data_IF_314713420791
#
_entry.id   IF_314713420791
#
_cell.length_a   1.000
_cell.length_b   1.000
_cell.length_c   1.000
_cell.angle_alpha   90.00
_cell.angle_beta   90.00
_cell.angle_gamma   90.00
#
_symmetry.space_group_name_H-M   'P 1'
#
loop_
_entity.id
_entity.type
_entity.pdbx_description
1 polymer ?
#
# COMPACT_ATOMS: atom_id res chain seq x y z
N UNK A 1 -9.93 -2.98 -12.33
CA UNK A 1 -10.97 -2.29 -11.19
C UNK A 1 -10.88 -1.17 -11.26
N UNK A 2 -12.05 -0.66 -10.74
CA UNK A 2 -12.61 0.74 -10.66
C UNK A 2 -12.08 1.78 -10.45
N UNK A 3 -11.48 1.19 -9.05
CA UNK A 3 -10.74 1.92 -7.84
C UNK A 3 -9.43 1.97 -8.11
N UNK A 4 -8.73 1.13 -8.48
CA UNK A 4 -7.38 0.92 -8.68
C UNK A 4 -6.57 2.18 -8.98
N UNK A 5 -6.75 3.08 -10.07
CA UNK A 5 -5.92 4.29 -10.74
C UNK A 5 -5.95 4.54 -8.69
N UNK A 6 -6.79 5.34 -8.54
CA UNK A 6 -7.61 6.27 -7.23
C UNK A 6 -6.55 5.66 -6.30
N UNK A 7 -6.35 4.29 -5.88
CA UNK A 7 -5.55 3.61 -4.88
C UNK A 7 -4.58 3.79 -5.10
N UNK A 8 -3.64 3.41 -6.01
CA UNK A 8 -2.02 3.62 -6.46
C UNK A 8 -1.82 4.88 -6.24
N UNK A 9 -2.94 5.81 -6.59
CA UNK A 9 -2.53 7.15 -6.74
C UNK A 9 -2.54 7.75 -5.51
N UNK A 10 -3.47 7.10 -4.41
CA UNK A 10 -3.46 7.78 -2.82
C UNK A 10 -2.22 7.04 -2.39
N UNK A 11 -1.69 5.60 -2.56
CA UNK A 11 -0.61 4.91 -1.86
C UNK A 11 0.14 5.97 -2.20
N UNK A 12 1.11 6.42 -3.71
CA UNK A 12 2.22 6.73 -3.72
C UNK A 12 2.37 8.05 -3.16
N UNK A 13 1.27 8.94 -3.22
CA UNK A 13 1.27 10.15 -2.46
C UNK A 13 1.74 9.35 -1.10
N UNK A 14 1.64 9.11 -0.10
CA UNK A 14 2.02 8.46 1.33
C UNK A 14 3.39 8.18 1.01
N UNK A 15 3.73 7.33 -0.01
CA UNK A 15 5.16 6.74 -0.38
C UNK A 15 6.50 7.88 -0.76
N UNK A 16 6.10 8.81 -1.56
CA UNK A 16 6.29 9.62 -1.76
C UNK A 16 6.68 11.02 -0.66
N UNK A 17 5.98 10.74 0.12
CA UNK A 17 6.41 11.61 1.27
C UNK A 17 7.34 10.73 2.05
N UNK A 18 8.25 10.02 2.08
CA UNK A 18 9.27 9.02 2.79
C UNK A 18 10.42 8.73 1.56
N UNK A 19 9.87 8.41 -0.22
CA UNK A 19 11.05 8.32 -0.61
C UNK A 19 10.05 8.39 -2.21
N UNK A 20 10.61 9.14 -3.22
CA UNK A 20 10.21 9.17 -4.10
C UNK A 20 10.49 8.05 -5.42
N UNK A 21 11.70 7.20 -4.90
CA UNK A 21 12.19 5.72 -5.74
C UNK A 21 10.85 4.68 -5.36
N UNK A 22 10.65 4.80 -3.97
CA UNK A 22 9.74 3.70 -3.50
C UNK A 22 8.46 3.99 -4.42
N UNK A 23 7.83 5.22 -4.23
CA UNK A 23 6.43 5.47 -4.94
C UNK A 23 6.42 5.45 -6.26
N UNK A 24 7.55 5.67 -7.28
CA UNK A 24 8.09 5.31 -8.17
C UNK A 24 7.94 3.93 -8.60
N UNK A 25 9.00 2.63 -7.86
CA UNK A 25 8.67 1.75 -8.15
C UNK A 25 6.91 0.94 -7.67
N UNK A 26 6.38 1.24 -6.73
CA UNK A 26 5.25 1.22 -6.22
C UNK A 26 4.13 1.35 -7.57
N UNK A 27 4.37 2.81 -7.77
CA UNK A 27 2.89 3.10 -9.26
C UNK A 27 3.99 1.97 -10.39
N UNK A 28 4.69 1.96 -11.17
CA UNK A 28 5.20 0.90 -11.94
C UNK A 28 4.26 -0.50 -11.67
N UNK A 29 5.03 -1.14 -10.61
CA UNK A 29 4.55 -2.28 -10.32
C UNK A 29 2.84 -2.23 -10.17
N UNK A 30 2.25 -1.26 -9.57
CA UNK A 30 0.70 -1.79 -9.77
C UNK A 30 -0.32 -0.69 -10.47
N UNK A 31 0.18 -0.41 -11.22
CA UNK A 31 -0.20 0.32 -12.43
C UNK A 31 -1.32 -0.52 -13.26
N UNK A 32 -0.74 -1.89 -13.49
CA UNK A 32 -1.45 -2.72 -14.21
C UNK A 32 -2.71 -2.95 -14.04
N UNK A 33 -3.72 -2.59 -14.85
CA UNK A 33 -4.88 -2.97 -14.18
C UNK A 33 -5.75 -4.55 -13.67
N UNK A 34 -6.24 -4.60 -12.39
CA UNK A 34 -6.18 -6.20 -11.96
C UNK A 34 -7.73 -6.19 -11.72
N UNK A 35 -8.04 -7.77 -11.80
CA UNK A 35 -9.85 -7.69 -11.71
C UNK A 35 -10.44 -7.92 -10.23
N UNK A 36 -9.73 -8.24 -9.21
CA UNK A 36 -10.64 -8.22 -8.08
C UNK A 36 -9.97 -7.53 -6.81
N UNK A 37 -10.46 -6.58 -5.92
CA UNK A 37 -10.00 -5.83 -5.06
C UNK A 37 -9.51 -6.52 -3.69
N UNK A 38 -9.85 -7.68 -3.54
CA UNK A 38 -9.29 -8.68 -2.67
C UNK A 38 -7.85 -9.23 -2.86
N UNK A 39 -7.39 -9.09 -4.42
CA UNK A 39 -6.64 -10.05 -4.89
C UNK A 39 -5.78 -8.81 -5.01
N UNK A 40 -5.73 -7.65 -5.62
CA UNK A 40 -4.98 -6.48 -5.74
C UNK A 40 -4.60 -5.81 -4.12
N UNK A 41 -5.80 -5.80 -3.13
CA UNK A 41 -5.18 -5.47 -1.91
C UNK A 41 -4.32 -6.46 -0.98
N UNK A 42 -4.27 -7.64 -1.33
CA UNK A 42 -3.24 -8.46 -0.58
C UNK A 42 -2.16 -8.61 -1.22
N UNK A 43 -1.70 -8.49 -2.86
CA UNK A 43 -0.54 -7.94 -3.00
C UNK A 43 -0.14 -6.79 -2.51
N UNK A 44 -0.95 -5.64 -2.59
CA UNK A 44 -0.11 -4.07 -1.89
C UNK A 44 0.25 -4.50 -0.65
N UNK A 45 -0.53 -5.48 0.30
CA UNK A 45 -0.02 -5.71 1.65
C UNK A 45 1.43 -6.38 1.96
N UNK A 46 1.29 -7.98 0.43
CA UNK A 46 2.52 -8.56 0.67
C UNK A 46 3.59 -7.08 0.28
N UNK A 47 3.53 -6.43 -0.54
CA UNK A 47 4.57 -5.33 -1.32
C UNK A 47 4.95 -4.57 0.06
N UNK A 48 3.93 -4.01 0.72
CA UNK A 48 4.24 -3.30 1.70
C UNK A 48 4.91 -4.22 3.20
N UNK A 49 4.13 -5.51 3.29
CA UNK A 49 4.80 -6.23 4.71
C UNK A 49 6.83 -6.85 3.93
N UNK A 50 7.02 -6.32 2.89
CA UNK A 50 8.18 -7.22 2.44
C UNK A 50 8.99 -6.13 2.50
N UNK A 51 8.46 -5.02 2.06
CA UNK A 51 9.34 -3.13 2.44
C UNK A 51 9.74 -3.27 3.95
N UNK A 52 8.77 -3.24 4.80
CA UNK A 52 9.21 -3.17 6.23
C UNK A 52 9.26 -4.52 6.89
N UNK A 53 9.77 -6.03 5.96
CA UNK A 53 10.30 -7.11 6.81
C UNK A 53 9.35 -7.53 7.66
N UNK A 54 8.36 -7.63 7.64
CA UNK A 54 7.48 -7.60 8.79
C UNK A 54 6.00 -7.82 8.09
N UNK A 55 5.97 -8.94 7.27
CA UNK A 55 4.47 -9.18 7.16
C UNK A 55 3.33 -9.51 7.60
N UNK A 56 3.66 -10.12 9.10
CA UNK A 56 2.57 -10.32 10.12
C UNK A 56 2.00 -9.08 10.60
N UNK A 57 2.77 -7.58 10.58
CA UNK A 57 2.27 -6.73 10.87
C UNK A 57 0.99 -6.15 9.59
N UNK A 58 1.30 -6.51 8.85
CA UNK A 58 0.65 -6.21 7.61
C UNK A 58 -0.72 -6.90 7.07
N UNK A 59 -0.43 -7.93 7.44
CA UNK A 59 -1.58 -8.95 7.24
C UNK A 59 -2.72 -8.67 8.43
N UNK A 60 -1.83 -8.07 9.20
CA UNK A 60 -3.01 -7.47 10.67
C UNK A 60 -3.98 -6.56 10.01
N UNK A 61 -3.64 -5.96 8.74
CA UNK A 61 -5.28 -4.71 9.02
C UNK A 61 -5.67 -5.56 7.49
N UNK A 62 -5.64 -6.46 7.56
CA UNK A 62 -6.88 -7.11 6.30
C UNK A 62 -7.00 -6.57 4.83
N UNK A 63 -8.08 -6.84 4.33
CA UNK A 63 -8.32 -6.29 3.39
C UNK A 63 -9.57 -5.70 3.15
N UNK A 64 -9.91 -4.67 2.11
CA UNK A 64 -11.17 -4.21 2.02
C UNK A 64 -12.47 -5.24 1.67
N UNK A 65 -13.52 -5.27 1.87
CA UNK A 65 -14.08 -6.49 1.84
C UNK A 65 -15.63 -5.81 0.69
N UNK A 66 -15.69 -4.76 0.64
CA UNK A 66 -16.67 -3.09 0.22
C UNK A 66 -15.65 -1.80 -0.44
N UNK A 67 -16.10 -1.52 -1.17
CA UNK A 67 -15.36 0.08 -1.88
C UNK A 67 -15.16 1.16 -0.97
N UNK A 68 -16.53 0.88 0.13
CA UNK A 68 -16.52 2.11 0.86
C UNK A 68 -15.37 1.74 2.09
N UNK A 69 -15.01 0.54 2.58
CA UNK A 69 -13.38 0.23 3.02
C UNK A 69 -12.47 0.29 2.58
N UNK A 70 -12.33 0.66 1.38
CA UNK A 70 -10.75 0.96 0.58
C UNK A 70 -10.14 2.30 1.47
N UNK A 71 -10.93 3.67 1.58
CA UNK A 71 -10.09 4.94 2.19
C UNK A 71 -9.35 4.22 3.70
N UNK A 72 -10.27 3.87 4.67
CA UNK A 72 -10.04 3.32 5.60
C UNK A 72 -9.11 2.17 5.58
N UNK A 73 -8.88 1.03 4.82
CA UNK A 73 -7.70 0.13 4.74
C UNK A 73 -6.66 1.10 4.25
N UNK A 74 -6.57 1.91 3.55
CA UNK A 74 -5.66 2.43 3.07
C UNK A 74 -5.02 3.51 4.08
N UNK A 75 -5.67 4.04 5.29
CA UNK A 75 -4.94 4.64 6.48
C UNK A 75 -4.66 3.77 7.29
N UNK A 76 -5.05 2.46 7.78
CA UNK A 76 -4.54 1.58 8.60
C UNK A 76 -3.31 1.11 7.74
N UNK A 77 -3.24 1.06 6.63
CA UNK A 77 -1.93 0.25 6.33
C UNK A 77 -0.87 1.62 6.29
N UNK A 78 -1.34 2.60 6.02
CA UNK A 78 -0.74 3.84 6.26
C UNK A 78 0.05 3.66 7.45
N UNK A 79 -0.71 4.47 8.35
CA UNK A 79 -0.76 3.89 9.98
C UNK A 79 0.07 3.53 10.38
N UNK A 80 0.38 1.83 9.77
CA UNK A 80 1.21 0.74 10.47
C UNK A 80 2.68 0.52 9.53
N UNK A 81 2.69 1.27 7.98
CA UNK A 81 3.94 0.79 7.21
C UNK A 81 4.63 2.34 7.34
N UNK A 82 3.79 3.71 7.36
CA UNK A 82 4.98 4.50 6.96
C UNK A 82 5.64 4.95 7.89
N UNK A 83 5.98 5.16 9.81
CA UNK A 83 6.47 5.02 10.54
C UNK A 83 7.55 4.52 10.19
N UNK A 84 7.69 3.35 9.86
CA UNK A 84 8.97 2.07 9.94
C UNK A 84 9.87 2.28 8.77
N UNK A 85 9.36 2.85 7.69
CA UNK A 85 9.72 3.24 6.34
C UNK A 85 10.25 4.21 6.57
N UNK A 86 10.16 5.31 7.47
CA UNK A 86 10.74 6.89 7.93
C UNK A 86 11.94 6.65 8.63
N UNK A 87 11.82 5.59 9.47
CA UNK A 87 12.45 5.05 10.26
C UNK A 87 13.89 4.28 9.75
N UNK A 88 13.59 3.65 8.74
CA UNK A 88 14.69 2.62 7.72
C UNK A 88 15.47 4.17 7.26
N UNK A 89 14.56 4.84 6.40
CA UNK A 89 15.34 5.79 5.62
C UNK A 89 15.97 6.90 6.28
N UNK A 90 15.90 6.94 7.45
CA UNK A 90 17.18 7.81 8.04
C UNK A 90 18.39 7.57 8.49
N UNK A 91 18.77 6.35 8.30
CA UNK A 91 19.68 5.19 8.52
C UNK A 91 20.36 5.14 7.11
#
# INVERSE_FOLDING_TARGET
MRYQKDIVERLCLGLAGISQELSTAFHNEFSAPRHALSEFSHQVNAHYGNLINDKPKVDAVGVPEHNEDIPYWIEDLERVVLPVLRERMKK
#
